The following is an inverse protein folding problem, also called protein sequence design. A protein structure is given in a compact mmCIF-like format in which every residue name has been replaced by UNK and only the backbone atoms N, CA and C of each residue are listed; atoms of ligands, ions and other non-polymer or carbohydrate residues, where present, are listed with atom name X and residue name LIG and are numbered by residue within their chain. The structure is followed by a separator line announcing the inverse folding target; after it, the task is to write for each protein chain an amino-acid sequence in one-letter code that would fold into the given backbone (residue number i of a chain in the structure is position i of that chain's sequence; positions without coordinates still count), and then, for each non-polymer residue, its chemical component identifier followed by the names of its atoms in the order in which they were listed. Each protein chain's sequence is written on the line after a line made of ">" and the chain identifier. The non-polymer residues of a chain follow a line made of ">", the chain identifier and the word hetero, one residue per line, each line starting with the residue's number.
data_IF_871627193859
#
_entry.id   IF_871627193859
#
_cell.length_a   1.000
_cell.length_b   1.000
_cell.length_c   1.000
_cell.angle_alpha   90.00
_cell.angle_beta   90.00
_cell.angle_gamma   90.00
#
_symmetry.space_group_name_H-M   'P 1'
#
loop_
_entity.id
_entity.type
_entity.pdbx_description
1 polymer ?
#
# COMPACT_ATOMS: atom_id res chain seq x y z
N UNK A 1 -6.73 4.29 11.72
CA UNK A 1 -6.55 6.40 11.28
C UNK A 1 -5.97 6.77 10.05
N UNK A 2 -6.42 6.86 8.81
CA UNK A 2 -5.87 7.35 7.78
C UNK A 2 -6.93 8.37 6.98
N UNK A 3 -6.31 8.73 5.65
CA UNK A 3 -7.11 9.53 4.99
C UNK A 3 -7.88 8.66 3.46
N UNK A 4 -8.77 9.29 3.44
CA UNK A 4 -9.32 8.50 1.87
C UNK A 4 -8.68 9.53 0.30
N UNK A 5 -8.46 9.03 -0.17
CA UNK A 5 -7.63 9.93 -1.34
C UNK A 5 -8.76 9.45 -2.48
N UNK A 6 -9.11 10.58 -3.23
CA UNK A 6 -9.41 10.21 -4.46
C UNK A 6 -8.36 10.65 -5.39
N UNK A 7 -8.30 9.84 -6.80
CA UNK A 7 -7.14 9.94 -8.02
C UNK A 7 -8.15 9.95 -9.07
N UNK A 8 -7.84 10.89 -9.76
CA UNK A 8 -9.14 10.92 -10.78
C UNK A 8 -7.66 11.88 -12.15
N UNK A 9 -8.38 11.71 -13.13
CA UNK A 9 -7.51 11.99 -14.38
C UNK A 9 -8.87 13.52 -14.83
N UNK A 10 -7.82 14.48 -15.49
CA UNK A 10 -8.84 15.71 -15.97
C UNK A 10 -9.22 15.57 -17.55
N UNK A 11 -8.19 14.31 -18.23
CA UNK A 11 -7.92 13.82 -19.76
C UNK A 11 -8.95 12.79 -19.56
N UNK A 12 -9.21 11.35 -18.81
CA UNK A 12 -10.23 10.47 -19.26
C UNK A 12 -10.88 10.62 -17.56
N UNK A 13 -11.89 9.72 -18.09
CA UNK A 13 -12.87 8.70 -16.86
C UNK A 13 -11.81 8.23 -15.67
N UNK A 14 -10.66 8.18 -15.84
CA UNK A 14 -9.97 7.47 -14.96
C UNK A 14 -10.22 8.15 -13.70
N UNK A 15 -10.50 7.36 -12.79
CA UNK A 15 -10.99 7.35 -11.21
C UNK A 15 -11.10 6.08 -10.46
N UNK A 16 -10.03 6.69 -9.35
CA UNK A 16 -9.62 5.70 -8.11
C UNK A 16 -9.91 6.03 -6.46
N UNK A 17 -10.76 5.79 -5.17
CA UNK A 17 -10.25 5.97 -4.23
C UNK A 17 -9.18 4.86 -3.49
N UNK A 18 -8.10 5.43 -3.07
CA UNK A 18 -7.58 4.94 -2.13
C UNK A 18 -7.33 5.53 -0.65
N UNK A 19 -6.95 4.40 0.36
CA UNK A 19 -6.49 4.53 1.84
C UNK A 19 -5.10 4.53 2.05
N UNK A 20 -4.41 5.81 2.64
CA UNK A 20 -3.63 6.38 3.25
C UNK A 20 -3.23 5.97 4.83
N UNK A 21 -2.68 5.73 5.63
CA UNK A 21 -2.20 5.99 7.02
C UNK A 21 -1.91 4.81 7.82
N UNK A 22 -2.54 4.95 9.22
CA UNK A 22 -2.22 3.88 9.93
C UNK A 22 -3.69 3.57 10.81
N UNK A 23 -4.22 1.87 10.55
CA UNK A 23 -4.94 1.48 10.93
C UNK A 23 -4.27 1.84 12.82
N UNK A 24 -5.66 1.42 13.63
CA UNK A 24 -5.50 1.52 14.80
C UNK A 24 -5.28 0.05 14.97
N UNK A 25 -5.91 -1.21 14.60
CA UNK A 25 -6.08 -2.55 14.32
C UNK A 25 -4.41 -3.01 14.15
N UNK A 26 -3.80 -2.20 13.44
CA UNK A 26 -2.08 -2.57 13.18
C UNK A 26 -1.76 -2.72 14.21
N UNK A 27 -1.63 -2.16 15.55
CA UNK A 27 -0.53 -2.02 16.47
C UNK A 27 -0.47 -3.06 17.32
N UNK A 28 -0.61 -4.67 17.07
CA UNK A 28 -0.22 -5.72 17.49
C UNK A 28 0.49 -7.07 16.85
N UNK A 29 1.45 -7.51 17.16
CA UNK A 29 1.65 -8.22 16.76
C UNK A 29 1.24 -9.44 16.17
N UNK A 30 1.12 -9.98 15.25
CA UNK A 30 0.11 -11.93 14.82
C UNK A 30 -1.23 -11.06 15.13
N UNK A 31 -1.62 -9.91 15.05
CA UNK A 31 -3.51 -9.46 15.15
C UNK A 31 -4.28 -9.91 14.01
N UNK A 32 -5.15 -10.89 14.23
CA UNK A 32 -6.03 -11.66 13.28
C UNK A 32 -6.67 -10.36 12.11
N UNK A 33 -5.86 -9.32 12.04
CA UNK A 33 -6.45 -8.09 11.40
C UNK A 33 -5.26 -8.03 10.81
N UNK A 34 -3.98 -8.44 10.54
CA UNK A 34 -3.11 -8.23 9.33
C UNK A 34 -3.40 -9.93 8.78
N UNK A 35 -4.04 -10.82 9.26
CA UNK A 35 -4.35 -11.96 7.94
C UNK A 35 -5.60 -11.20 7.41
N UNK A 36 -6.50 -10.85 7.73
CA UNK A 36 -7.49 -10.45 6.86
C UNK A 36 -7.66 -9.64 5.78
N UNK A 37 -6.55 -8.91 6.13
CA UNK A 37 -6.01 -7.69 4.82
C UNK A 37 -5.09 -8.09 3.93
N UNK A 38 -4.26 -9.20 4.14
CA UNK A 38 -3.18 -9.91 3.30
C UNK A 38 -3.90 -10.86 2.92
N UNK A 39 -3.97 -10.75 1.57
CA UNK A 39 -5.53 -11.92 0.64
C UNK A 39 -4.75 -13.26 0.64
N UNK A 40 -3.01 -13.22 0.75
CA UNK A 40 -2.34 -13.84 0.18
C UNK A 40 -1.73 -15.26 1.32
N UNK A 41 -2.22 -16.21 1.42
CA UNK A 41 -1.62 -16.92 2.54
C UNK A 41 -0.33 -17.24 2.44
N UNK A 42 0.73 -17.47 1.67
CA UNK A 42 1.79 -17.33 1.35
C UNK A 42 2.67 -16.12 2.29
N UNK A 43 2.01 -14.94 1.59
CA UNK A 43 2.65 -13.46 2.04
C UNK A 43 2.30 -13.71 3.60
N UNK A 44 1.05 -14.07 4.28
CA UNK A 44 0.64 -14.39 5.58
C UNK A 44 1.88 -15.32 6.61
N UNK A 45 1.86 -16.59 5.62
CA UNK A 45 2.83 -17.43 6.48
C UNK A 45 4.69 -17.14 6.53
N UNK A 46 4.90 -16.31 5.22
CA UNK A 46 6.49 -15.52 5.46
C UNK A 46 6.47 -14.63 6.44
N UNK A 47 4.95 -14.11 6.94
CA UNK A 47 4.65 -12.99 7.70
C UNK A 47 5.28 -13.50 8.98
N UNK A 48 4.48 -14.61 9.80
CA UNK A 48 4.11 -14.91 11.01
C UNK A 48 5.06 -15.52 11.24
N UNK A 49 6.43 -16.30 10.23
CA UNK A 49 7.62 -17.24 10.67
C UNK A 49 8.38 -16.10 10.66
N UNK A 50 8.42 -14.83 10.43
CA UNK A 50 9.46 -13.44 10.53
C UNK A 50 9.01 -12.85 12.17
N UNK A 51 7.84 -12.94 12.58
CA UNK A 51 7.77 -11.66 13.83
C UNK A 51 7.39 -13.10 15.01
N UNK A 52 8.27 -14.48 15.30
CA UNK A 52 8.82 -14.83 16.37
C UNK A 52 10.15 -14.68 16.72
N UNK A 53 10.61 -14.11 17.98
CA UNK A 53 11.94 -14.20 18.63
C UNK A 53 11.59 -12.58 19.45
N UNK A 54 12.59 -12.46 20.27
CA UNK A 54 12.57 -11.84 21.64
C UNK A 54 12.63 -10.42 21.13
N UNK A 55 12.81 -10.09 20.23
CA UNK A 55 12.57 -8.00 20.00
C UNK A 55 12.04 -7.71 18.67
N UNK A 56 10.76 -7.94 18.87
CA UNK A 56 9.87 -7.80 17.07
C UNK A 56 9.42 -6.31 17.59
N UNK A 57 9.72 -5.51 16.74
CA UNK A 57 9.18 -4.43 16.08
C UNK A 57 8.39 -4.40 14.90
N UNK A 58 7.07 -4.03 14.59
CA UNK A 58 6.07 -4.35 13.55
C UNK A 58 5.73 -3.16 13.51
N UNK A 59 5.75 -2.48 11.89
CA UNK A 59 4.65 -1.50 11.71
C UNK A 59 3.85 -2.26 10.72
N UNK A 60 3.03 -1.46 10.44
CA UNK A 60 1.80 -1.50 9.59
C UNK A 60 0.93 -0.38 9.37
N UNK A 61 0.94 0.04 7.83
CA UNK A 61 0.21 1.47 7.15
C UNK A 61 0.02 0.70 5.90
N UNK A 62 -1.22 1.30 5.64
CA UNK A 62 -1.40 1.29 4.13
C UNK A 62 -1.05 2.37 3.52
N UNK A 63 0.09 2.27 2.38
CA UNK A 63 0.75 3.19 1.66
C UNK A 63 0.43 2.95 -0.03
N UNK A 64 0.41 4.03 -0.39
CA UNK A 64 0.28 4.33 -2.35
C UNK A 64 1.25 3.50 -2.63
N UNK A 65 1.10 2.19 -3.52
CA UNK A 65 2.38 1.99 -4.52
C UNK A 65 1.94 2.12 -5.76
N UNK A 66 2.82 2.54 -6.86
CA UNK A 66 3.07 2.59 -8.24
C UNK A 66 3.87 1.61 -8.86
N UNK A 67 3.07 1.18 -10.33
CA UNK A 67 4.03 0.88 -10.81
C UNK A 67 4.67 1.38 -12.09
N UNK A 68 5.84 1.07 -11.93
CA UNK A 68 7.08 2.26 -12.93
C UNK A 68 6.66 1.54 -14.00
N UNK A 69 6.38 0.53 -14.43
CA UNK A 69 5.91 -0.04 -15.91
C UNK A 69 4.75 0.54 -16.86
N UNK A 70 3.39 0.36 -15.83
CA UNK A 70 2.71 0.99 -16.37
C UNK A 70 1.58 1.37 -15.36
N UNK A 71 2.47 2.53 -14.76
CA UNK A 71 1.59 3.93 -14.05
C UNK A 71 0.29 3.27 -12.63
N UNK A 72 -0.12 1.99 -12.99
CA UNK A 72 -0.75 2.12 -11.41
C UNK A 72 -0.84 2.03 -10.22
N UNK A 73 -1.26 2.75 -9.90
CA UNK A 73 -1.56 3.11 -8.29
C UNK A 73 -2.86 2.26 -7.88
N UNK A 74 -2.40 1.52 -6.55
CA UNK A 74 -3.38 1.13 -5.68
C UNK A 74 -2.51 1.33 -3.95
N UNK A 75 -3.26 1.33 -3.27
CA UNK A 75 -2.91 1.09 -1.88
C UNK A 75 -3.22 -0.31 -1.13
N UNK A 76 -2.16 -0.54 -0.11
CA UNK A 76 -1.68 -1.85 0.17
C UNK A 76 -1.24 -1.98 1.27
N UNK A 77 -1.08 -2.88 2.08
CA UNK A 77 -1.27 -2.87 4.03
C UNK A 77 0.71 -3.04 3.66
N UNK A 78 1.70 -2.07 4.30
CA UNK A 78 3.05 -2.54 4.40
C UNK A 78 3.27 -2.44 5.34
N UNK A 79 3.68 -3.75 5.30
CA UNK A 79 3.89 -4.41 6.83
C UNK A 79 5.68 -4.00 7.22
N UNK A 80 6.49 -3.50 7.95
CA UNK A 80 7.78 -3.83 8.25
C UNK A 80 8.03 -4.77 9.74
N UNK A 81 8.82 -5.52 9.94
CA UNK A 81 9.65 -5.64 10.65
C UNK A 81 10.82 -5.73 11.15
N UNK A 82 10.86 -5.39 12.66
CA UNK A 82 12.28 -5.53 12.32
C UNK A 82 12.90 -6.86 13.83
N UNK A 83 13.47 -7.39 13.37
CA UNK A 83 13.83 -8.29 14.83
C UNK A 83 16.03 -8.79 14.99
N UNK A 84 16.14 -7.60 15.96
CA UNK A 84 17.08 -7.17 16.25
C UNK A 84 18.04 -6.76 14.69
N UNK A 85 19.22 -7.56 14.14
CA UNK A 85 19.50 -7.24 13.21
C UNK A 85 19.05 -7.33 11.61
N UNK A 86 17.71 -7.85 11.49
CA UNK A 86 16.95 -8.50 10.18
C UNK A 86 16.22 -7.83 10.37
N UNK A 87 15.79 -6.94 9.13
CA UNK A 87 14.63 -6.59 8.52
C UNK A 87 13.76 -7.39 7.73
N UNK A 88 11.91 -6.40 7.53
CA UNK A 88 11.79 -7.31 6.55
C UNK A 88 10.88 -6.21 6.40
N UNK A 89 9.98 -6.15 4.65
CA UNK A 89 8.74 -5.17 4.49
C UNK A 89 8.26 -5.99 3.16
N UNK A 90 7.28 -5.93 3.23
CA UNK A 90 6.12 -6.65 2.34
C UNK A 90 6.10 -5.58 0.91
N UNK A 91 6.52 -6.96 0.05
CA UNK A 91 6.78 -6.16 -1.18
C UNK A 91 5.60 -6.95 -2.31
N UNK A 92 4.82 -5.76 -2.97
CA UNK A 92 3.82 -6.09 -4.05
C UNK A 92 4.32 -5.65 -5.79
N UNK A 93 3.10 -6.57 -6.36
CA UNK A 93 3.72 -6.70 -7.76
C UNK A 93 2.62 -6.55 -8.35
N UNK A 94 2.58 -5.59 -9.13
CA UNK A 94 1.46 -4.99 -10.09
C UNK A 94 0.71 -6.26 -10.40
N UNK A 95 -0.96 -6.17 -10.56
CA UNK A 95 -1.46 -7.64 -10.96
C UNK A 95 -1.48 -7.30 -12.70
N UNK A 96 -1.31 -5.94 -13.30
CA UNK A 96 -1.51 -5.89 -14.79
C UNK A 96 -0.26 -6.32 -15.16
N UNK A 97 1.21 -6.35 -14.69
CA UNK A 97 2.18 -6.75 -15.41
C UNK A 97 3.20 -7.42 -14.90
N UNK A 98 3.13 -7.42 -13.34
CA UNK A 98 3.63 -8.29 -12.52
C UNK A 98 5.24 -7.75 -12.12
N UNK A 99 5.03 -6.27 -12.04
CA UNK A 99 6.43 -5.93 -11.97
C UNK A 99 6.40 -5.39 -10.70
N UNK A 100 7.51 -5.43 -9.88
CA UNK A 100 7.72 -4.66 -8.47
C UNK A 100 7.24 -3.20 -8.44
N UNK A 101 6.66 -3.03 -7.60
CA UNK A 101 5.88 -1.67 -7.20
C UNK A 101 6.47 -1.18 -6.10
N UNK A 102 6.32 0.20 -6.22
CA UNK A 102 7.26 1.46 -5.34
C UNK A 102 6.27 2.11 -4.95
N UNK A 103 6.79 2.07 -3.49
CA UNK A 103 5.78 3.34 -1.97
C UNK A 103 5.75 4.66 -3.07
N UNK A 104 4.64 5.36 -3.22
CA UNK A 104 4.88 7.19 -3.52
C UNK A 104 3.88 7.41 -2.64
N UNK A 105 4.29 8.38 -2.23
CA UNK A 105 4.11 9.66 -1.75
C UNK A 105 2.69 10.51 -2.83
N UNK A 106 1.61 10.31 -2.87
CA UNK A 106 0.99 11.12 -4.21
C UNK A 106 1.09 12.29 -4.20
N UNK A 107 0.92 12.80 -5.49
CA UNK A 107 0.74 14.58 -5.23
C UNK A 107 0.44 14.97 -6.56
N UNK A 108 -0.68 15.86 -6.84
CA UNK A 108 -1.43 16.50 -8.05
C UNK A 108 -0.49 16.63 -8.94
N UNK A 109 -0.56 16.04 -10.21
CA UNK A 109 0.09 17.04 -11.13
C UNK A 109 1.30 16.27 -11.61
N UNK A 110 1.64 14.86 -10.53
CA UNK A 110 3.48 14.58 -10.91
C UNK A 110 3.46 13.31 -11.76
N UNK A 111 1.68 12.96 -11.64
CA UNK A 111 2.01 11.49 -11.74
C UNK A 111 1.21 10.88 -13.05
N UNK A 112 1.67 10.40 -14.39
CA UNK A 112 0.69 9.93 -15.79
C UNK A 112 -0.59 9.32 -15.26
N UNK A 113 -1.48 9.38 -15.75
CA UNK A 113 -2.61 8.78 -15.41
C UNK A 113 -1.91 7.18 -16.30
N UNK A 114 -2.52 5.87 -15.67
CA UNK A 114 -2.06 4.49 -16.10
C UNK A 114 -3.26 3.92 -17.00
N UNK A 115 -4.49 4.81 -17.57
CA UNK A 115 -5.14 4.33 -18.40
C UNK A 115 -5.26 5.11 -20.04
N UNK A 116 -4.88 6.34 -19.98
CA UNK A 116 -4.38 7.34 -21.57
C UNK A 116 -3.22 7.91 -21.19
N UNK A 117 -2.32 7.32 -20.21
CA UNK A 117 -0.64 8.14 -20.40
C UNK A 117 -0.68 9.46 -20.68
N UNK A 118 -1.39 10.52 -21.55
CA UNK A 118 -1.83 11.68 -21.64
C UNK A 118 -2.05 12.12 -20.59
N UNK A 119 -2.72 12.30 -20.34
CA UNK A 119 -3.19 13.14 -18.89
C UNK A 119 -2.39 12.97 -17.73
N UNK A 120 -2.75 13.91 -16.56
CA UNK A 120 -1.59 13.66 -15.15
C UNK A 120 -3.06 13.53 -14.09
N UNK A 121 -2.58 12.81 -13.30
CA UNK A 121 -3.54 12.50 -11.74
C UNK A 121 -3.60 13.46 -11.01
N UNK A 122 -5.23 14.03 -10.45
CA UNK A 122 -5.12 14.83 -9.21
C UNK A 122 -5.59 14.33 -8.21
N UNK A 123 -5.33 14.51 -7.19
CA UNK A 123 -5.01 13.84 -6.28
C UNK A 123 -6.23 14.57 -4.90
N UNK A 124 -7.38 14.34 -4.21
CA UNK A 124 -8.33 15.16 -3.31
C UNK A 124 -8.52 13.83 -2.21
N UNK A 125 -8.10 14.83 -0.85
CA UNK A 125 -8.53 14.39 0.11
C UNK A 125 -10.20 14.17 0.38
N UNK A 126 -10.78 13.05 0.31
CA UNK A 126 -12.17 12.77 0.00
C UNK A 126 -12.94 12.44 1.36
N UNK A 127 -12.03 12.08 2.32
CA UNK A 127 -13.08 11.63 3.98
C UNK A 127 -11.12 10.74 4.37
N UNK A 128 -11.78 10.87 5.87
CA UNK A 128 -11.02 9.91 6.95
C UNK A 128 -11.56 8.53 6.93
N UNK A 129 -10.49 7.16 6.97
CA UNK A 129 -10.71 5.68 7.49
C UNK A 129 -10.25 5.61 9.05
N UNK A 130 -10.81 4.37 9.57
CA UNK A 130 -10.03 3.86 10.75
C UNK A 130 -10.05 2.73 10.41
#
# INVERSE_FOLDING_TARGET
>A
MGDKLRVSCTVCSFERELRVGKGLLYTKPGSYLIESEIASKQMQNNLFQRMEGPCVEVRANREIYRCEKCNRVMDCLSISIVNGKKSYKTKYRCPRCNKTMTVVEMRTGEYPCPNCEEGKLFVEKVGTWD
#
